data_IF_293583530566
#
_entry.id   IF_293583530566
#
_cell.length_a   1.000
_cell.length_b   1.000
_cell.length_c   1.000
_cell.angle_alpha   90.00
_cell.angle_beta   90.00
_cell.angle_gamma   90.00
#
_symmetry.space_group_name_H-M   'P 1'
#
loop_
_entity.id
_entity.type
_entity.pdbx_description
1 polymer ?
#
# COMPACT_ATOMS: atom_id res chain seq x y z
N UNK A 1 -10.98 -1.27 2.66
CA UNK A 1 -10.92 -1.16 3.77
C UNK A 1 -9.51 -1.74 4.60
N UNK A 2 -8.63 -0.91 4.81
CA UNK A 2 -7.41 -1.05 5.25
C UNK A 2 -7.68 -1.42 6.90
N UNK A 3 -7.08 -2.80 6.57
CA UNK A 3 -7.39 -3.80 8.31
C UNK A 3 -6.16 -4.11 9.10
N UNK A 4 -5.55 -4.20 8.24
CA UNK A 4 -3.88 -4.30 9.01
C UNK A 4 -2.76 -3.62 8.68
N UNK A 5 -1.32 -3.25 9.12
CA UNK A 5 -0.45 -3.19 8.63
C UNK A 5 0.43 -3.86 8.77
N UNK A 6 1.93 -4.49 8.65
CA UNK A 6 2.57 -4.51 8.83
C UNK A 6 3.82 -3.80 9.74
N UNK A 7 3.81 -2.49 8.40
CA UNK A 7 4.89 -1.54 9.04
C UNK A 7 4.19 -0.67 10.11
N UNK A 8 4.71 -1.18 11.52
CA UNK A 8 4.13 -0.02 12.16
C UNK A 8 3.84 1.94 12.28
N UNK A 9 5.36 2.11 11.49
CA UNK A 9 6.02 3.69 11.24
C UNK A 9 4.56 3.94 10.24
N UNK A 10 4.48 3.16 9.32
CA UNK A 10 3.71 3.23 8.30
C UNK A 10 2.14 3.57 8.55
N UNK A 11 1.66 2.77 9.37
CA UNK A 11 0.15 3.06 9.92
C UNK A 11 0.00 4.28 10.92
N UNK A 12 1.18 4.77 11.37
CA UNK A 12 0.92 5.97 12.64
C UNK A 12 1.25 6.60 11.76
N UNK A 13 2.02 7.12 10.50
CA UNK A 13 2.02 8.29 9.98
C UNK A 13 0.40 8.77 8.93
N UNK A 14 -0.14 7.60 8.33
CA UNK A 14 -1.57 7.36 8.05
C UNK A 14 -2.93 7.72 8.93
N UNK A 15 -2.45 7.02 10.33
CA UNK A 15 -3.65 7.34 11.16
C UNK A 15 -3.52 9.19 12.06
N UNK A 16 -2.31 9.62 12.29
CA UNK A 16 -2.18 10.90 12.78
C UNK A 16 -1.19 11.96 11.99
N UNK A 17 -0.71 11.26 10.72
CA UNK A 17 0.45 12.13 9.96
C UNK A 17 1.17 12.87 10.59
N UNK A 18 1.78 11.56 11.48
CA UNK A 18 3.06 11.70 12.34
C UNK A 18 3.99 10.75 11.35
N UNK A 19 4.42 11.73 10.38
CA UNK A 19 5.45 10.36 9.22
C UNK A 19 6.99 11.04 9.56
N UNK A 20 7.51 11.28 10.67
CA UNK A 20 8.81 11.52 10.77
C UNK A 20 9.65 10.49 10.06
N UNK A 21 9.69 9.28 10.29
CA UNK A 21 10.44 8.12 9.77
C UNK A 21 10.10 8.22 7.79
N UNK A 22 9.51 9.02 7.36
CA UNK A 22 9.56 8.79 5.79
C UNK A 22 10.02 10.06 5.23
N UNK A 23 10.47 10.00 4.16
CA UNK A 23 10.68 10.46 3.00
C UNK A 23 9.77 12.21 2.88
N UNK A 24 9.70 13.23 3.17
CA UNK A 24 8.80 14.34 2.79
C UNK A 24 8.16 14.17 1.52
N UNK A 25 8.95 14.33 0.72
CA UNK A 25 8.80 13.94 -0.83
C UNK A 25 7.66 13.00 -1.26
N UNK A 26 7.93 11.89 -0.31
CA UNK A 26 7.58 10.29 -0.51
C UNK A 26 5.91 9.95 0.10
N UNK A 27 5.78 10.84 1.32
CA UNK A 27 4.90 11.00 2.67
C UNK A 27 3.48 11.07 1.76
N UNK A 28 3.46 12.28 1.04
CA UNK A 28 2.40 13.25 0.08
C UNK A 28 1.70 11.35 -0.90
N UNK A 29 2.60 11.27 -1.48
CA UNK A 29 1.79 10.26 -2.20
C UNK A 29 1.66 8.87 -1.91
N UNK A 30 2.68 8.47 -0.91
CA UNK A 30 1.94 7.24 -0.20
C UNK A 30 0.81 7.37 0.58
N UNK A 31 0.45 8.79 1.05
CA UNK A 31 -0.96 9.10 2.07
C UNK A 31 -2.31 9.14 0.94
N UNK A 32 -2.00 9.35 -0.33
CA UNK A 32 -3.20 9.42 -1.23
C UNK A 32 -3.05 7.97 -1.48
N UNK A 33 -2.51 7.28 -1.70
CA UNK A 33 -2.11 5.64 -2.27
C UNK A 33 -3.11 4.79 -0.97
N UNK A 34 -3.00 5.13 0.23
CA UNK A 34 -3.19 4.33 1.35
C UNK A 34 -5.02 5.13 1.16
N UNK A 35 -4.99 5.88 0.84
CA UNK A 35 -6.49 6.92 1.06
C UNK A 35 -7.37 5.67 0.00
N UNK A 36 -6.57 5.62 -0.76
CA UNK A 36 -7.52 4.74 -2.60
C UNK A 36 -7.81 3.52 -2.12
N UNK A 37 -6.54 2.67 -1.39
CA UNK A 37 -6.68 1.42 -0.97
C UNK A 37 -7.35 1.66 0.34
N UNK A 38 -7.56 2.19 1.10
CA UNK A 38 -8.63 2.08 2.33
C UNK A 38 -10.35 2.46 1.44
N UNK A 39 -10.20 2.90 -0.01
CA UNK A 39 -11.84 2.83 -0.05
C UNK A 39 -11.84 2.26 -1.01
N UNK A 40 -11.07 1.75 -1.49
CA UNK A 40 -11.52 0.06 -2.47
C UNK A 40 -12.24 -0.80 -1.80
N UNK A 41 -13.41 -1.34 -2.67
CA UNK A 41 -13.42 -2.80 -2.49
C UNK A 41 -13.66 -3.74 -2.99
N UNK A 42 -12.91 -4.02 -4.16
CA UNK A 42 -11.96 -4.86 -4.88
C UNK A 42 -11.28 -4.39 -5.45
N UNK A 43 -10.36 -5.57 -5.85
CA UNK A 43 -8.66 -5.19 -6.79
C UNK A 43 -8.59 -4.59 -8.11
N UNK A 44 -9.72 -4.50 -8.97
CA UNK A 44 -10.04 -3.33 -9.80
C UNK A 44 -9.59 -2.03 -9.48
N UNK A 45 -10.41 -1.92 -8.26
CA UNK A 45 -10.66 -0.19 -7.90
C UNK A 45 -9.45 0.54 -7.82
N UNK A 46 -8.02 -0.57 -7.66
CA UNK A 46 -6.53 -0.47 -7.41
C UNK A 46 -6.04 0.23 -8.82
N UNK A 47 -6.71 -0.95 -10.63
CA UNK A 47 -6.28 -0.64 -11.39
C UNK A 47 -6.09 0.73 -11.78
N UNK A 48 -6.79 1.77 -11.06
CA UNK A 48 -6.96 2.57 -11.32
C UNK A 48 -6.34 3.91 -10.38
N UNK A 49 -5.49 5.13 -10.67
CA UNK A 49 -4.70 5.49 -12.02
C UNK A 49 -4.18 4.50 -12.57
N UNK A 50 -3.93 4.09 -13.99
CA UNK A 50 -2.74 2.84 -14.42
C UNK A 50 -1.39 2.95 -13.78
N UNK A 51 -1.01 4.24 -13.82
CA UNK A 51 0.18 4.39 -12.77
C UNK A 51 0.39 3.84 -11.16
N UNK A 52 -0.79 3.36 -10.97
CA UNK A 52 -0.13 2.01 -9.65
C UNK A 52 0.30 0.94 -9.88
N UNK A 53 -0.13 0.70 -11.22
CA UNK A 53 0.78 -0.97 -11.83
C UNK A 53 -0.11 -1.62 -11.28
N UNK A 54 -0.76 -2.04 -10.67
CA UNK A 54 -1.25 -3.01 -9.50
C UNK A 54 -0.85 -4.44 -10.08
N UNK A 55 -0.10 -5.03 -9.26
CA UNK A 55 -0.07 -6.92 -10.21
C UNK A 55 0.41 -7.69 -8.89
N UNK A 56 0.63 -9.06 -8.85
CA UNK A 56 0.27 -9.85 -8.27
C UNK A 56 2.06 -10.21 -7.90
N UNK A 57 2.51 -10.09 -6.54
CA UNK A 57 3.37 -10.90 -6.03
C UNK A 57 3.14 -12.48 -6.42
N UNK A 58 4.70 -13.13 -6.35
CA UNK A 58 4.81 -14.53 -6.27
C UNK A 58 5.88 -15.03 -5.16
N UNK A 59 5.35 -16.24 -4.81
CA UNK A 59 6.00 -17.00 -3.70
C UNK A 59 4.80 -17.29 -2.32
N UNK A 60 5.19 -18.19 -1.78
CA UNK A 60 4.49 -18.97 -0.56
C UNK A 60 4.44 -17.63 0.46
N UNK A 61 5.41 -17.13 0.67
CA UNK A 61 5.20 -15.67 1.69
C UNK A 61 4.27 -14.59 0.79
N UNK A 62 3.72 -14.49 -0.61
CA UNK A 62 2.92 -13.50 -0.61
C UNK A 62 1.78 -14.13 -1.42
N UNK A 63 1.10 -15.71 -0.91
CA UNK A 63 0.10 -15.56 -1.15
C UNK A 63 -1.11 -14.56 -1.07
N UNK A 64 -1.95 -13.91 -2.00
CA UNK A 64 -3.20 -13.49 -1.65
C UNK A 64 -2.44 -12.02 -1.87
N UNK A 65 -1.55 -11.65 -1.96
CA UNK A 65 -0.68 -10.27 -1.70
C UNK A 65 -0.06 -9.62 -3.26
N UNK A 66 -0.28 -8.08 -3.22
CA UNK A 66 0.29 -7.47 -4.32
C UNK A 66 0.95 -6.42 -4.12
N UNK A 67 0.78 -5.37 -5.34
CA UNK A 67 1.63 -4.28 -4.84
C UNK A 67 1.49 -3.57 -5.84
N UNK A 68 1.25 -2.04 -5.65
CA UNK A 68 1.07 -0.72 -5.94
C UNK A 68 2.15 -0.22 -6.05
N UNK A 69 2.24 0.98 -7.07
CA UNK A 69 3.61 1.68 -7.11
C UNK A 69 3.41 3.05 -6.62
N UNK A 70 3.93 3.59 -5.68
CA UNK A 70 3.88 4.66 -5.50
C UNK A 70 4.96 5.93 -6.21
N UNK A 71 6.07 6.05 -5.74
CA UNK A 71 7.16 6.79 -6.61
C UNK A 71 8.44 5.89 -6.91
N UNK A 72 9.30 6.39 -8.05
CA UNK A 72 10.38 5.55 -8.71
C UNK A 72 10.84 3.83 -7.63
N UNK A 73 11.43 3.49 -6.54
CA UNK A 73 11.46 2.04 -6.60
C UNK A 73 10.79 1.87 -5.23
N UNK A 74 9.51 2.78 -4.83
CA UNK A 74 9.09 2.81 -3.69
C UNK A 74 7.28 2.14 -4.16
N UNK A 75 7.02 1.42 -3.29
CA UNK A 75 5.80 0.45 -3.33
C UNK A 75 4.90 0.07 -2.09
N UNK A 76 3.42 -0.04 -2.36
CA UNK A 76 2.93 -0.49 -1.30
C UNK A 76 2.70 -1.76 -1.47
N UNK A 77 3.28 -2.99 -0.77
CA UNK A 77 2.55 -4.25 -0.47
C UNK A 77 1.40 -4.39 0.46
N UNK A 78 0.52 -5.24 -0.14
CA UNK A 78 -0.68 -5.62 1.04
C UNK A 78 -1.56 -7.18 0.36
N UNK A 79 -2.19 -7.41 1.16
CA UNK A 79 -2.88 -9.02 1.12
C UNK A 79 -4.06 -8.73 0.78
N UNK A 80 -5.42 -8.83 0.48
CA UNK A 80 -6.17 -8.69 -0.13
C UNK A 80 -6.88 -9.96 0.17
N UNK A 81 -7.86 -10.00 1.03
CA UNK A 81 -8.96 -10.89 1.57
C UNK A 81 -10.39 -10.41 1.74
N UNK A 82 -11.66 -11.25 1.42
CA UNK A 82 -12.75 -10.72 1.62
C UNK A 82 -13.40 -9.42 2.11
N UNK A 83 -12.61 -8.55 0.73
CA UNK A 83 -12.94 -7.29 0.82
C UNK A 83 -12.02 -6.48 1.45
N UNK A 84 -11.27 -6.73 1.93
CA UNK A 84 -10.02 -6.29 3.21
C UNK A 84 -9.15 -5.96 2.72
N UNK A 85 -8.15 -5.35 3.19
CA UNK A 85 -6.42 -5.17 2.83
C UNK A 85 -5.81 -5.15 4.13
N UNK A 86 -5.25 -5.77 4.08
CA UNK A 86 -4.24 -6.44 5.42
C UNK A 86 -2.66 -6.35 5.31
N UNK A 87 -1.91 -6.38 6.07
CA UNK A 87 -0.55 -6.43 6.10
C UNK A 87 0.01 -5.34 5.16
N UNK A 88 -0.80 -4.23 5.54
CA UNK A 88 0.42 -3.03 4.60
C UNK A 88 1.61 -2.29 4.80
N UNK A 89 2.59 -2.33 3.82
CA UNK A 89 3.78 -2.21 4.04
C UNK A 89 4.47 -1.17 3.14
N UNK A 90 5.53 -0.32 3.12
CA UNK A 90 6.13 0.48 2.36
C UNK A 90 7.18 -0.61 2.17
N UNK A 91 7.70 -0.55 0.77
CA UNK A 91 9.14 -0.90 0.74
C UNK A 91 9.65 -0.45 -1.01
N UNK A 92 11.01 -0.94 -0.82
CA UNK A 92 11.83 -0.12 -1.87
C UNK A 92 12.20 -1.77 -2.75
N UNK A 93 11.81 -1.30 -3.92
CA UNK A 93 12.09 -2.08 -5.02
C UNK A 93 13.65 -2.05 -5.60
N UNK A 94 13.67 -3.31 -5.62
CA UNK A 94 15.72 -3.83 -6.00
C UNK A 94 15.62 -4.48 -6.80
#
# INVERSE_FOLDING_TARGET
MIKSFKDKNLEKCWRTNQCNKFRTDLVRRVLMKLDLMDAATCLDDLKNPPSNRLHPLHGPEYKNCWAISVNGPWRLIFCFENEGIFDVRLEQYH
#
